data_IF_679659942981
#
_entry.id   IF_679659942981
#
_cell.length_a   1.000
_cell.length_b   1.000
_cell.length_c   1.000
_cell.angle_alpha   90.00
_cell.angle_beta   90.00
_cell.angle_gamma   90.00
#
_symmetry.space_group_name_H-M   'P 1'
#
loop_
_entity.id
_entity.type
_entity.pdbx_description
1 polymer ?
#
# COMPACT_ATOMS: atom_id res chain seq x y z
N UNK A 1 8.31 44.41 43.64
CA UNK A 1 6.59 44.08 43.16
C UNK A 1 6.90 44.80 41.76
N UNK A 2 6.79 43.96 40.51
CA UNK A 2 5.75 42.53 40.80
C UNK A 2 6.15 41.70 39.08
N UNK A 3 6.26 40.47 38.96
CA UNK A 3 6.75 39.69 37.95
C UNK A 3 5.53 39.76 37.00
N UNK A 4 5.75 39.75 35.78
CA UNK A 4 4.93 39.99 35.19
C UNK A 4 4.65 38.08 34.57
N UNK A 5 3.23 37.66 34.66
CA UNK A 5 3.00 35.96 34.46
C UNK A 5 3.21 35.98 32.94
N UNK A 6 3.76 34.89 32.20
CA UNK A 6 3.83 34.98 30.56
C UNK A 6 2.43 34.73 29.86
N UNK A 7 1.57 35.30 29.56
CA UNK A 7 0.34 34.53 29.06
C UNK A 7 0.53 33.54 28.02
N UNK A 8 0.17 31.84 28.69
CA UNK A 8 -0.20 30.60 28.00
C UNK A 8 -0.82 30.91 26.47
N UNK A 9 0.01 31.02 25.47
CA UNK A 9 -0.43 31.10 23.92
C UNK A 9 -1.27 28.95 23.74
N UNK A 10 -2.11 29.33 23.55
CA UNK A 10 -3.22 28.05 23.90
C UNK A 10 -2.91 27.55 21.89
N UNK A 11 -2.24 26.96 22.22
CA UNK A 11 -1.89 25.93 20.80
C UNK A 11 -2.56 25.11 19.94
N UNK A 12 -3.78 24.48 21.05
CA UNK A 12 -4.71 23.80 20.65
C UNK A 12 -5.90 24.34 20.26
N UNK A 13 -6.13 24.64 19.08
CA UNK A 13 -7.55 24.64 18.49
C UNK A 13 -8.04 23.42 18.86
N UNK A 14 -9.76 23.12 19.51
CA UNK A 14 -10.08 22.16 19.82
C UNK A 14 -11.22 21.72 18.83
N UNK A 15 -10.41 20.49 17.74
CA UNK A 15 -11.31 20.12 16.92
C UNK A 15 -12.84 20.25 17.58
N UNK A 16 -13.55 21.31 16.45
CA UNK A 16 -15.48 21.68 16.82
C UNK A 16 -15.79 19.36 16.46
N UNK A 17 -16.45 19.49 17.90
CA UNK A 17 -17.20 18.00 17.76
C UNK A 17 -17.55 17.74 16.41
N UNK A 18 -17.13 17.28 15.36
CA UNK A 18 -17.37 17.16 14.03
C UNK A 18 -18.62 16.28 14.24
N UNK A 19 -19.78 16.53 13.52
CA UNK A 19 -20.83 15.73 14.07
C UNK A 19 -20.99 14.66 13.34
N UNK A 20 -21.68 13.50 14.10
CA UNK A 20 -21.30 12.17 14.10
C UNK A 20 -21.82 11.63 12.33
N UNK A 21 -22.48 12.17 11.68
CA UNK A 21 -22.95 12.04 10.79
C UNK A 21 -21.65 12.49 9.44
N UNK A 22 -21.08 13.68 9.60
CA UNK A 22 -19.82 13.71 8.67
C UNK A 22 -18.60 13.09 9.56
N UNK A 23 -18.36 12.52 10.27
CA UNK A 23 -17.39 11.77 10.68
C UNK A 23 -17.90 10.09 9.69
N UNK A 24 -19.41 9.87 10.03
CA UNK A 24 -19.64 8.68 9.02
C UNK A 24 -19.10 8.94 7.54
N UNK A 25 -19.62 10.16 7.27
CA UNK A 25 -19.23 10.55 5.55
C UNK A 25 -18.06 10.26 5.21
N UNK A 26 -17.36 10.99 6.35
CA UNK A 26 -15.84 10.62 5.84
C UNK A 26 -15.03 8.96 5.59
N UNK A 27 -15.56 8.36 6.72
CA UNK A 27 -14.73 7.26 7.51
C UNK A 27 -15.91 6.47 5.72
N UNK A 28 -16.93 6.72 5.10
CA UNK A 28 -16.97 6.09 4.33
C UNK A 28 -16.32 6.70 2.87
N UNK A 29 -16.51 7.70 2.68
CA UNK A 29 -15.21 8.21 1.55
C UNK A 29 -13.88 7.50 1.45
N UNK A 30 -13.27 7.72 2.46
CA UNK A 30 -12.23 7.34 2.50
C UNK A 30 -12.11 5.57 2.59
N UNK A 31 -12.91 4.66 3.01
CA UNK A 31 -12.83 3.01 2.78
C UNK A 31 -13.39 3.06 0.89
N UNK A 32 -14.23 3.52 0.78
CA UNK A 32 -14.42 3.36 -0.87
C UNK A 32 -12.85 3.63 -1.41
N UNK A 33 -12.78 5.05 -1.20
CA UNK A 33 -11.24 5.15 -1.76
C UNK A 33 -10.28 4.18 -1.55
N UNK A 34 -9.85 3.50 -0.16
CA UNK A 34 -9.45 3.04 -0.29
C UNK A 34 -9.62 1.74 -0.80
N UNK A 35 -10.97 1.21 -0.77
CA UNK A 35 -11.23 -0.15 -1.76
C UNK A 35 -11.01 0.03 -3.13
N UNK A 36 -11.18 0.72 -3.93
CA UNK A 36 -10.87 1.26 -5.08
C UNK A 36 -9.26 1.48 -5.54
N UNK A 37 -8.06 2.08 -4.31
CA UNK A 37 -6.89 1.85 -4.35
C UNK A 37 -6.64 0.42 -4.58
N UNK A 38 -7.10 -0.27 -3.20
CA UNK A 38 -6.57 -1.82 -3.38
C UNK A 38 -6.98 -2.91 -4.60
N UNK A 39 -7.71 -2.25 -5.43
CA UNK A 39 -8.26 -3.14 -6.56
C UNK A 39 -7.04 -3.24 -7.45
N UNK A 40 -6.63 -2.67 -8.30
CA UNK A 40 -5.10 -2.77 -8.93
C UNK A 40 -4.19 -3.28 -8.60
N UNK A 41 -3.91 -3.34 -7.22
CA UNK A 41 -3.09 -3.84 -6.22
C UNK A 41 -3.36 -5.59 -6.35
N UNK A 42 -4.90 -6.02 -6.03
CA UNK A 42 -5.08 -7.18 -5.71
C UNK A 42 -5.41 -7.82 -7.57
N UNK A 43 -5.28 -6.91 -8.45
CA UNK A 43 -5.44 -7.84 -10.14
C UNK A 43 -3.27 -8.09 -10.12
N UNK A 44 -2.64 -7.54 -9.86
CA UNK A 44 -1.31 -7.78 -9.69
C UNK A 44 -1.14 -9.09 -9.23
N UNK A 45 -1.31 -9.25 -7.64
CA UNK A 45 -1.76 -10.66 -6.93
C UNK A 45 -2.31 -11.50 -8.04
N UNK A 46 -3.27 -11.48 -8.45
CA UNK A 46 -4.09 -12.48 -9.45
C UNK A 46 -3.22 -12.83 -10.19
N UNK A 47 -2.59 -11.81 -11.16
CA UNK A 47 -1.54 -12.37 -11.92
C UNK A 47 -0.60 -12.69 -12.34
N UNK A 48 0.51 -12.66 -10.36
CA UNK A 48 1.57 -13.16 -10.06
C UNK A 48 1.09 -15.25 -9.71
N UNK A 49 0.05 -14.95 -9.56
CA UNK A 49 -0.87 -16.67 -9.29
C UNK A 49 -1.00 -17.14 -10.82
N UNK A 50 -1.20 -16.53 -11.81
CA UNK A 50 -1.22 -17.02 -12.82
C UNK A 50 -0.75 -18.18 -13.36
N UNK A 51 -0.62 -19.12 -14.07
CA UNK A 51 0.18 -19.75 -14.68
C UNK A 51 0.48 -19.91 -15.81
N UNK A 52 1.73 -19.69 -16.15
CA UNK A 52 2.20 -18.87 -17.48
C UNK A 52 1.91 -18.85 -19.38
N UNK A 53 1.08 -20.30 -18.92
CA UNK A 53 -0.10 -19.96 -20.09
C UNK A 53 -1.20 -19.36 -20.59
N UNK A 54 -1.37 -18.83 -19.41
CA UNK A 54 -2.97 -17.51 -19.61
C UNK A 54 -2.33 -16.48 -19.16
N UNK A 55 -1.10 -15.67 -18.94
CA UNK A 55 -0.89 -14.67 -19.51
C UNK A 55 -2.20 -13.56 -20.08
N UNK A 56 -2.48 -14.09 -21.27
CA UNK A 56 -3.32 -13.68 -21.85
C UNK A 56 -5.05 -13.66 -21.57
N UNK A 57 -5.69 -14.31 -20.57
CA UNK A 57 -6.43 -14.99 -20.56
C UNK A 57 -7.41 -13.66 -19.77
N UNK A 58 -8.46 -13.16 -20.23
CA UNK A 58 -9.65 -12.50 -20.03
C UNK A 58 -10.34 -12.59 -18.75
N UNK A 59 -9.70 -13.55 -18.24
CA UNK A 59 -10.58 -13.91 -17.08
C UNK A 59 -10.61 -12.62 -15.99
N UNK A 60 -11.78 -11.96 -15.57
CA UNK A 60 -12.06 -11.13 -14.64
C UNK A 60 -11.84 -11.57 -13.13
N UNK A 61 -12.05 -12.72 -12.60
CA UNK A 61 -11.67 -13.17 -11.54
C UNK A 61 -10.46 -12.75 -10.55
N UNK A 62 -11.23 -12.67 -8.87
CA UNK A 62 -9.87 -12.64 -8.30
C UNK A 62 -8.84 -13.45 -7.91
N UNK A 63 -9.58 -14.59 -8.41
CA UNK A 63 -8.91 -16.25 -7.99
C UNK A 63 -8.97 -16.65 -9.20
N UNK A 64 -7.11 -17.16 -9.57
CA UNK A 64 -7.59 -17.79 -10.90
C UNK A 64 -8.38 -19.26 -10.79
N UNK A 65 -8.56 -19.40 -11.17
CA UNK A 65 -9.00 -21.57 -10.65
C UNK A 65 -8.13 -22.07 -10.96
N UNK A 66 -7.50 -22.17 -11.78
CA UNK A 66 -5.66 -22.64 -12.02
C UNK A 66 -4.48 -21.65 -10.85
N UNK A 67 -4.56 -21.41 -10.09
CA UNK A 67 -3.60 -20.48 -8.77
C UNK A 67 -2.73 -21.28 -8.85
N UNK A 68 -1.35 -21.07 -9.14
CA UNK A 68 -0.31 -22.03 -9.32
C UNK A 68 0.66 -20.67 -8.13
N UNK A 69 1.53 -21.34 -7.77
CA UNK A 69 2.80 -20.36 -7.28
C UNK A 69 4.33 -20.99 -7.96
N UNK A 70 4.00 -21.49 -8.81
CA UNK A 70 5.25 -22.14 -9.68
C UNK A 70 6.20 -20.81 -10.74
N UNK A 71 5.35 -19.81 -11.09
CA UNK A 71 6.22 -18.57 -11.39
C UNK A 71 7.12 -17.70 -9.80
N UNK A 72 6.49 -17.78 -8.36
CA UNK A 72 7.52 -17.55 -7.68
C UNK A 72 8.61 -18.27 -7.68
N UNK A 73 8.08 -20.21 -7.65
CA UNK A 73 9.37 -20.84 -7.45
C UNK A 73 10.48 -20.68 -8.79
N UNK A 74 10.27 -20.63 -9.82
CA UNK A 74 10.80 -19.92 -11.04
C UNK A 74 11.30 -18.96 -10.71
N UNK A 75 10.98 -17.98 -10.72
CA UNK A 75 11.44 -16.66 -10.33
C UNK A 75 12.55 -16.73 -8.84
N UNK A 76 12.33 -17.54 -8.19
CA UNK A 76 13.71 -17.40 -6.85
C UNK A 76 14.77 -18.39 -7.53
N UNK A 77 14.07 -19.62 -7.71
CA UNK A 77 15.18 -21.07 -8.28
C UNK A 77 15.69 -20.68 -9.32
N UNK A 78 15.21 -20.01 -10.46
CA UNK A 78 15.31 -20.39 -11.90
C UNK A 78 15.76 -19.11 -12.66
N UNK A 79 15.89 -17.48 -12.15
CA UNK A 79 16.47 -16.89 -12.55
C UNK A 79 17.06 -16.13 -11.56
N UNK A 80 17.74 -15.26 -11.85
CA UNK A 80 19.00 -13.93 -10.83
C UNK A 80 17.99 -12.97 -10.24
N UNK A 81 16.79 -13.11 -9.78
CA UNK A 81 15.55 -12.46 -9.14
C UNK A 81 15.82 -11.76 -8.02
N UNK A 82 16.75 -12.58 -6.80
CA UNK A 82 17.48 -12.41 -5.74
C UNK A 82 18.80 -11.30 -5.53
N UNK A 83 19.40 -11.93 -6.95
CA UNK A 83 20.64 -10.93 -6.97
C UNK A 83 20.04 -10.02 -7.22
N UNK A 84 18.75 -9.45 -8.39
CA UNK A 84 18.50 -8.19 -8.84
C UNK A 84 18.25 -7.72 -7.55
N UNK A 85 17.31 -8.00 -6.91
CA UNK A 85 16.49 -7.72 -5.42
C UNK A 85 17.58 -6.72 -4.84
N UNK A 86 18.43 -7.83 -4.80
CA UNK A 86 19.62 -7.55 -3.73
C UNK A 86 20.44 -6.42 -4.18
N UNK A 87 21.08 -6.33 -5.41
CA UNK A 87 21.75 -5.11 -6.25
C UNK A 87 20.24 -3.66 -5.86
N UNK A 88 18.96 -3.83 -6.21
CA UNK A 88 18.44 -2.97 -5.99
C UNK A 88 18.12 -2.12 -4.72
N UNK A 89 18.37 -3.21 -3.89
CA UNK A 89 18.32 -2.31 -2.26
C UNK A 89 19.50 -2.00 -1.89
N UNK A 90 20.95 -2.44 -2.17
CA UNK A 90 21.99 -2.11 -1.77
C UNK A 90 22.09 -0.56 -2.45
N UNK A 91 21.45 -0.37 -3.52
CA UNK A 91 22.01 0.89 -4.55
C UNK A 91 20.58 2.08 -4.18
N UNK A 92 19.91 1.62 -3.68
CA UNK A 92 18.54 2.53 -2.88
C UNK A 92 18.98 2.95 -1.46
N UNK A 93 19.61 1.70 -0.80
CA UNK A 93 20.25 2.26 0.14
C UNK A 93 21.24 3.07 0.50
N UNK A 94 22.38 2.86 -0.45
CA UNK A 94 23.75 3.70 -0.74
C UNK A 94 22.89 5.49 -0.97
N UNK A 95 21.68 5.37 -1.56
CA UNK A 95 21.67 6.41 -2.08
C UNK A 95 20.75 7.66 -1.08
N UNK A 96 20.19 6.73 -0.03
CA UNK A 96 19.39 7.29 0.72
C UNK A 96 20.59 8.02 2.06
N UNK A 97 21.68 7.11 2.09
CA UNK A 97 22.64 7.32 3.57
C UNK A 97 23.55 8.63 2.80
N UNK A 98 24.11 8.62 1.75
CA UNK A 98 25.01 9.66 1.31
C UNK A 98 24.13 10.54 0.72
#
# INVERSE_FOLDING_TARGET
>A
MSKGIPRKHRFFTSAKGDSPAKKLLIHLLLITASVIALYPFLRVVTISLRPGSQLLSTDLSLIPKDATLDNYRTLILEKDFVIWLWNSLVVSLTTVIV
#
